data_IF_979314697260
#
_entry.id   IF_979314697260
#
_cell.length_a   1.000
_cell.length_b   1.000
_cell.length_c   1.000
_cell.angle_alpha   90.00
_cell.angle_beta   90.00
_cell.angle_gamma   90.00
#
_symmetry.space_group_name_H-M   'P 1'
#
loop_
_entity.id
_entity.type
_entity.pdbx_description
1 polymer ?
#
# COMPACT_ATOMS: atom_id res chain seq x y z
N UNK A 1 13.10 2.65 3.56
CA UNK A 1 11.29 2.53 3.82
C UNK A 1 11.34 3.46 4.81
N UNK A 2 11.88 3.71 5.82
CA UNK A 2 11.62 4.25 7.03
C UNK A 2 10.74 6.35 6.51
N UNK A 3 12.27 6.52 6.20
CA UNK A 3 12.32 8.06 5.49
C UNK A 3 11.35 8.17 4.59
N UNK A 4 10.98 7.63 3.41
CA UNK A 4 9.97 7.56 2.80
C UNK A 4 8.59 7.48 3.22
N UNK A 5 8.47 6.80 3.59
CA UNK A 5 7.37 6.44 4.33
C UNK A 5 6.76 7.76 5.24
N UNK A 6 7.89 8.04 6.17
CA UNK A 6 7.32 9.54 6.72
C UNK A 6 7.22 10.44 5.76
N UNK A 7 7.73 10.70 4.53
CA UNK A 7 7.79 12.26 3.72
C UNK A 7 6.12 11.92 3.09
N UNK A 8 5.83 10.12 2.97
CA UNK A 8 4.52 10.13 2.46
C UNK A 8 2.83 10.13 3.15
N UNK A 9 3.02 9.88 4.69
CA UNK A 9 2.90 10.54 6.01
C UNK A 9 2.60 12.08 6.09
N UNK A 10 3.61 12.68 5.98
CA UNK A 10 3.88 14.10 6.05
C UNK A 10 2.71 14.71 4.80
N UNK A 11 2.96 14.09 3.17
CA UNK A 11 2.12 14.66 2.45
C UNK A 11 0.99 14.80 2.86
N UNK A 12 0.38 12.91 2.73
CA UNK A 12 -1.16 12.53 2.51
C UNK A 12 -1.78 12.98 3.94
N UNK A 13 -1.54 12.59 5.22
CA UNK A 13 -1.73 12.71 6.28
C UNK A 13 -2.43 11.41 6.66
N UNK A 14 -2.38 10.19 6.15
CA UNK A 14 -2.64 8.96 6.19
C UNK A 14 -0.88 7.83 5.81
N UNK A 15 -1.53 6.68 6.61
CA UNK A 15 0.46 6.00 6.30
C UNK A 15 0.04 5.20 4.70
N UNK A 16 1.09 4.86 4.51
CA UNK A 16 0.99 4.24 2.87
C UNK A 16 0.45 2.42 2.95
N UNK A 17 -0.28 2.67 2.38
CA UNK A 17 -0.86 1.72 2.30
C UNK A 17 -0.64 0.73 0.91
N UNK A 18 -0.14 -0.97 0.54
CA UNK A 18 0.33 -1.56 -0.18
C UNK A 18 -0.36 -2.95 0.11
N UNK A 19 -0.12 -3.59 -0.98
CA UNK A 19 0.01 -5.25 -0.78
C UNK A 19 1.29 -5.93 -0.87
N UNK A 20 1.54 -5.89 0.20
CA UNK A 20 3.31 -6.86 -0.10
C UNK A 20 3.25 -7.84 -0.77
N UNK A 21 2.27 -9.26 -0.64
CA UNK A 21 2.58 -10.38 -1.32
C UNK A 21 3.33 -10.18 -2.86
N UNK A 22 4.15 -11.55 -2.64
CA UNK A 22 4.73 -11.09 -4.26
C UNK A 22 5.88 -9.90 -4.37
N UNK A 23 5.76 -9.08 -3.21
CA UNK A 23 6.75 -7.71 -3.88
C UNK A 23 8.13 -7.84 -2.84
N UNK A 24 9.24 -7.22 -3.25
CA UNK A 24 10.33 -7.54 -2.86
C UNK A 24 10.25 -5.90 -2.42
N UNK A 25 11.24 -5.62 -1.38
CA UNK A 25 11.56 -4.48 -0.88
C UNK A 25 11.87 -3.57 -1.90
N UNK A 26 12.64 -3.82 -2.59
CA UNK A 26 12.75 -3.01 -3.70
C UNK A 26 11.62 -2.05 -4.61
N UNK A 27 11.01 -3.43 -4.89
CA UNK A 27 9.41 -3.12 -5.72
C UNK A 27 8.96 -2.21 -4.84
N UNK A 28 8.79 -2.32 -3.72
CA UNK A 28 7.76 -1.72 -2.69
C UNK A 28 8.44 0.12 -2.45
N UNK A 29 9.78 0.03 -2.49
CA UNK A 29 10.64 1.30 -2.45
C UNK A 29 10.16 2.02 -3.57
N UNK A 30 9.78 1.58 -4.80
CA UNK A 30 9.91 2.03 -6.31
C UNK A 30 8.05 2.44 -6.04
N UNK A 31 7.57 1.49 -5.63
CA UNK A 31 5.98 2.18 -5.21
C UNK A 31 5.81 3.50 -4.68
N UNK A 32 6.45 3.47 -3.46
CA UNK A 32 6.20 4.53 -2.56
C UNK A 32 7.16 5.74 -3.31
N UNK A 33 8.06 5.75 -4.03
CA UNK A 33 8.23 6.78 -4.57
C UNK A 33 7.72 7.27 -5.95
N UNK A 34 6.92 6.42 -6.49
CA UNK A 34 5.96 7.00 -7.53
C UNK A 34 5.02 7.24 -7.00
N UNK A 35 4.14 6.79 -5.68
CA UNK A 35 2.82 7.08 -5.16
C UNK A 35 2.68 8.59 -4.25
N UNK A 36 4.19 9.07 -3.92
CA UNK A 36 4.29 10.27 -2.73
C UNK A 36 4.31 11.87 -4.08
N UNK A 37 4.24 11.17 -5.21
CA UNK A 37 4.03 12.10 -6.36
C UNK A 37 2.54 12.53 -6.68
N UNK A 38 1.76 11.47 -6.20
CA UNK A 38 0.37 11.81 -6.90
C UNK A 38 -0.20 12.65 -6.03
N UNK A 39 -1.81 12.82 -6.36
CA UNK A 39 -2.20 14.02 -5.63
C UNK A 39 -2.80 13.17 -4.43
N UNK A 40 -3.60 13.90 -3.25
CA UNK A 40 -4.25 13.16 -2.25
C UNK A 40 -5.31 12.46 -2.44
N UNK A 41 -6.47 12.89 -3.51
CA UNK A 41 -7.14 12.12 -4.30
C UNK A 41 -6.65 10.86 -4.95
N UNK A 42 -5.77 11.20 -5.51
CA UNK A 42 -5.30 9.62 -6.27
C UNK A 42 -5.03 8.61 -4.82
N UNK A 43 -4.15 8.73 -4.15
CA UNK A 43 -3.32 7.95 -2.99
C UNK A 43 -4.86 7.86 -2.34
N UNK A 44 -5.93 8.13 -2.14
CA UNK A 44 -7.01 8.10 -1.49
C UNK A 44 -7.74 7.06 -2.08
N UNK A 45 -7.83 6.85 -3.53
CA UNK A 45 -8.31 5.79 -4.05
C UNK A 45 -6.95 4.73 -4.38
N UNK A 46 -5.89 4.90 -4.19
CA UNK A 46 -4.69 3.71 -4.02
C UNK A 46 -4.76 2.94 -3.29
N UNK A 47 -5.28 3.71 -1.90
CA UNK A 47 -5.08 3.31 -0.56
C UNK A 47 -6.34 2.02 -0.36
N UNK A 48 -7.14 2.72 -0.50
CA UNK A 48 -8.88 1.84 -0.29
C UNK A 48 -8.63 0.87 -1.44
N UNK A 49 -7.59 0.11 -2.67
CA UNK A 49 -7.89 -0.56 -3.85
C UNK A 49 -6.53 -1.69 -3.19
N UNK A 50 -5.70 -0.98 -2.18
CA UNK A 50 -4.68 -1.85 -1.58
C UNK A 50 -5.19 -2.38 -0.68
N UNK A 51 -5.90 -1.85 0.04
CA UNK A 51 -6.73 -2.52 1.56
C UNK A 51 -7.73 -3.66 1.07
N UNK A 52 -8.37 -3.46 -0.33
CA UNK A 52 -9.53 -4.41 -0.41
C UNK A 52 -8.38 -5.76 -1.04
N UNK A 53 -7.55 -5.50 -1.60
CA UNK A 53 -6.41 -6.79 -1.93
C UNK A 53 -5.91 -7.47 -0.66
N UNK A 54 -5.56 -6.68 -0.38
CA UNK A 54 -4.99 -7.62 1.53
C UNK A 54 -6.14 -8.16 2.44
N UNK A 55 -7.55 -7.44 2.07
CA UNK A 55 -8.78 -8.21 2.72
C UNK A 55 -8.82 -9.57 1.50
N UNK A 56 -9.13 -9.47 0.64
CA UNK A 56 -9.25 -10.44 -0.19
C UNK A 56 -8.16 -11.76 0.06
N UNK A 57 -6.92 -11.34 0.04
CA UNK A 57 -5.92 -12.49 0.28
C UNK A 57 -6.35 -13.57 1.64
N UNK A 58 -6.80 -12.19 2.99
CA UNK A 58 -6.62 -13.10 4.02
C UNK A 58 -8.21 -13.60 3.73
N UNK A 59 -9.06 -13.38 3.21
CA UNK A 59 -10.64 -13.98 2.92
C UNK A 59 -10.10 -14.85 2.34
N UNK A 60 -9.68 -15.41 1.06
CA UNK A 60 -9.26 -16.28 0.51
C UNK A 60 -8.29 -17.29 1.51
N UNK A 61 -7.54 -17.06 2.71
CA UNK A 61 -6.91 -18.17 3.17
C UNK A 61 -7.47 -18.44 4.05
N UNK A 62 -8.46 -17.66 4.67
CA UNK A 62 -9.61 -18.50 5.53
C UNK A 62 -10.42 -19.50 5.15
N UNK A 63 -10.95 -19.13 4.15
CA UNK A 63 -11.56 -20.23 3.00
C UNK A 63 -10.79 -21.36 3.22
N UNK A 64 -9.50 -21.29 2.56
CA UNK A 64 -8.26 -22.09 2.09
C UNK A 64 -8.12 -23.94 3.45
N UNK A 65 -8.57 -23.09 4.65
CA UNK A 65 -7.97 -24.01 5.71
C UNK A 65 -9.27 -24.68 6.10
N UNK A 66 -9.94 -24.24 5.28
CA UNK A 66 -11.19 -25.53 6.07
C UNK A 66 -11.24 -26.53 4.89
#
# INVERSE_FOLDING_TARGET
LHDQNEAYYRKFGFIFIVCATGKSASEMLGLLNERVNNSRNEELVNGAREQGAIMNLRLKKLLKDD
#
